data_IF_399788372015
#
_entry.id   IF_399788372015
#
_cell.length_a   1.000
_cell.length_b   1.000
_cell.length_c   1.000
_cell.angle_alpha   90.00
_cell.angle_beta   90.00
_cell.angle_gamma   90.00
#
_symmetry.space_group_name_H-M   'P 1'
#
loop_
_entity.id
_entity.type
_entity.pdbx_description
1 polymer ?
#
# COMPACT_ATOMS: atom_id res chain seq x y z
N UNK A 1 -7.48 26.44 10.05
CA UNK A 1 -6.42 26.80 10.18
C UNK A 1 -5.14 26.32 11.62
N UNK A 2 -5.70 25.51 12.38
CA UNK A 2 -4.79 25.35 13.21
C UNK A 2 -4.21 23.62 12.95
N UNK A 3 -4.70 22.85 12.00
CA UNK A 3 -4.13 21.59 11.46
C UNK A 3 -2.60 22.44 11.51
N UNK A 4 -2.29 22.97 10.17
CA UNK A 4 -1.15 23.42 9.55
C UNK A 4 -0.36 23.79 10.18
N UNK A 5 -0.27 24.67 11.09
CA UNK A 5 0.29 25.24 12.22
C UNK A 5 1.48 24.00 12.80
N UNK A 6 0.36 22.65 13.23
CA UNK A 6 0.79 22.07 14.09
C UNK A 6 1.67 21.16 13.54
N UNK A 7 1.34 20.92 11.81
CA UNK A 7 2.41 19.93 11.11
C UNK A 7 3.09 21.01 10.30
N UNK A 8 3.80 22.57 10.18
CA UNK A 8 4.59 22.52 9.88
C UNK A 8 5.61 22.83 10.92
N UNK A 9 5.00 23.03 12.61
CA UNK A 9 5.90 22.99 13.78
C UNK A 9 6.49 21.94 14.13
N UNK A 10 5.93 20.52 13.91
CA UNK A 10 6.86 19.39 14.14
C UNK A 10 7.60 19.42 12.75
N UNK A 11 7.81 19.44 11.95
CA UNK A 11 8.45 19.68 10.66
C UNK A 11 10.25 20.47 10.84
N UNK A 12 9.56 21.52 11.38
CA UNK A 12 10.44 22.39 11.43
C UNK A 12 11.42 22.17 13.16
N UNK A 13 10.79 21.51 14.09
CA UNK A 13 11.23 21.15 15.10
C UNK A 13 12.45 19.81 14.19
N UNK A 14 11.82 18.70 13.75
CA UNK A 14 12.18 17.65 13.42
C UNK A 14 14.23 18.47 12.23
N UNK A 15 13.54 19.17 11.36
CA UNK A 15 14.74 20.27 10.90
C UNK A 15 15.83 20.81 11.75
N UNK A 16 15.31 21.44 12.84
CA UNK A 16 16.17 22.17 13.97
C UNK A 16 16.99 20.62 14.80
N UNK A 17 16.42 19.71 15.15
CA UNK A 17 17.33 18.65 16.14
C UNK A 17 18.26 18.13 15.06
N UNK A 18 17.77 18.06 13.19
CA UNK A 18 19.06 17.25 12.51
C UNK A 18 20.22 18.50 12.50
N UNK A 19 19.71 19.99 12.19
CA UNK A 19 20.90 20.77 12.68
C UNK A 19 21.59 20.82 13.40
N UNK A 20 21.15 20.62 14.42
CA UNK A 20 21.97 20.86 15.59
C UNK A 20 22.48 19.66 16.02
N UNK A 21 22.02 18.72 15.53
CA UNK A 21 22.88 17.06 15.45
C UNK A 21 24.34 17.10 14.63
N UNK A 22 24.14 17.60 13.18
CA UNK A 22 24.72 17.94 12.70
C UNK A 22 25.97 19.11 12.95
N UNK A 23 26.10 20.07 13.31
CA UNK A 23 26.63 20.75 13.69
C UNK A 23 27.46 20.28 15.13
N UNK A 24 26.69 19.61 15.86
CA UNK A 24 27.49 19.19 17.13
C UNK A 24 28.68 17.94 16.65
N UNK A 25 28.16 17.20 15.26
CA UNK A 25 29.18 16.31 14.83
C UNK A 25 30.61 16.92 13.89
N UNK A 26 29.89 17.96 13.43
CA UNK A 26 30.80 18.58 12.39
C UNK A 26 31.79 19.62 13.38
N UNK A 27 31.33 19.75 14.76
CA UNK A 27 32.15 20.55 16.07
C UNK A 27 32.98 19.42 16.53
N UNK A 28 32.62 18.39 16.67
CA UNK A 28 33.48 17.42 17.38
C UNK A 28 34.23 16.67 16.50
N UNK A 29 33.69 16.46 14.71
CA UNK A 29 34.70 16.14 13.84
C UNK A 29 36.27 17.26 13.83
N UNK A 30 35.98 18.48 13.66
CA UNK A 30 37.03 19.39 13.62
C UNK A 30 37.79 19.41 14.87
N UNK A 31 37.41 19.33 16.16
CA UNK A 31 38.85 19.53 17.17
C UNK A 31 39.05 18.02 17.50
N UNK A 32 38.55 16.87 17.23
CA UNK A 32 39.20 15.45 17.20
C UNK A 32 40.20 15.60 16.24
N UNK A 33 40.29 15.94 14.59
CA UNK A 33 41.52 16.41 14.18
C UNK A 33 42.65 17.41 14.72
N UNK A 34 42.35 18.11 15.54
CA UNK A 34 43.12 18.66 15.93
C UNK A 34 43.77 18.02 17.28
N UNK A 35 43.43 17.22 17.81
CA UNK A 35 43.54 16.17 18.90
C UNK A 35 44.82 15.13 18.45
N UNK A 36 45.43 15.08 17.50
CA UNK A 36 46.60 13.75 17.10
C UNK A 36 46.52 12.55 17.92
N UNK A 37 46.86 12.74 19.29
CA UNK A 37 46.98 11.63 20.05
C UNK A 37 45.80 10.77 20.22
N UNK A 38 44.57 11.32 20.12
CA UNK A 38 42.94 10.88 20.25
C UNK A 38 43.18 10.45 19.18
N UNK A 39 43.49 10.53 17.90
CA UNK A 39 42.72 9.88 16.52
C UNK A 39 43.53 8.87 16.18
N UNK A 40 45.10 8.49 16.70
CA UNK A 40 45.33 7.45 17.26
C UNK A 40 45.23 6.49 17.61
N UNK A 41 44.13 6.54 18.29
CA UNK A 41 43.55 5.46 19.05
C UNK A 41 41.82 4.92 17.92
N UNK A 42 42.41 3.97 17.51
CA UNK A 42 41.54 3.21 16.45
C UNK A 42 39.81 3.17 16.98
N UNK A 43 40.02 3.18 17.93
CA UNK A 43 38.27 2.44 18.55
C UNK A 43 37.63 4.06 18.60
N UNK A 44 38.36 4.79 18.65
CA UNK A 44 37.46 6.66 18.46
C UNK A 44 37.07 6.54 16.69
N UNK A 45 38.31 6.31 16.04
CA UNK A 45 37.68 6.78 14.87
C UNK A 45 36.28 5.77 14.63
N UNK A 46 36.18 4.25 15.11
CA UNK A 46 35.50 3.68 14.43
C UNK A 46 34.10 4.10 15.10
N UNK A 47 34.24 4.55 16.12
CA UNK A 47 33.00 5.22 17.10
C UNK A 47 32.63 6.34 16.54
N UNK A 48 33.25 7.32 16.31
CA UNK A 48 32.86 8.75 15.32
C UNK A 48 32.43 8.37 14.12
N UNK A 49 32.84 7.63 12.91
CA UNK A 49 32.47 6.49 11.72
C UNK A 49 30.98 6.01 12.16
N UNK A 50 30.40 5.07 13.53
CA UNK A 50 29.57 4.91 13.62
C UNK A 50 28.40 5.94 13.70
N UNK A 51 28.77 6.97 14.59
CA UNK A 51 27.67 8.09 14.54
C UNK A 51 27.38 9.03 13.25
N UNK A 52 28.21 9.25 12.30
CA UNK A 52 28.36 9.57 11.26
C UNK A 52 26.96 8.75 10.13
N UNK A 53 27.51 7.31 10.36
CA UNK A 53 26.70 6.61 9.39
C UNK A 53 25.38 6.86 10.17
N UNK A 54 24.94 5.93 11.75
CA UNK A 54 23.72 6.38 12.04
C UNK A 54 23.26 7.58 11.93
N UNK A 55 23.95 9.19 11.97
CA UNK A 55 23.42 10.75 11.29
C UNK A 55 22.64 10.48 9.69
N UNK A 56 23.79 10.01 9.02
CA UNK A 56 22.96 9.60 7.55
C UNK A 56 21.74 8.54 7.34
N UNK A 57 21.58 7.98 8.01
CA UNK A 57 20.65 6.93 7.94
C UNK A 57 18.78 7.78 8.85
N UNK A 58 19.49 8.66 9.21
CA UNK A 58 18.39 9.30 10.13
C UNK A 58 18.03 10.65 9.58
N UNK A 59 18.51 11.09 8.89
CA UNK A 59 18.57 12.26 7.95
C UNK A 59 17.87 11.76 6.45
N UNK A 60 18.31 10.39 6.06
CA UNK A 60 17.47 9.98 4.82
C UNK A 60 15.89 9.84 5.30
N UNK A 61 16.03 8.74 6.97
CA UNK A 61 14.70 8.53 7.18
C UNK A 61 13.78 10.00 7.09
N UNK A 62 14.19 10.79 7.51
CA UNK A 62 13.32 12.00 8.13
C UNK A 62 12.50 12.73 6.67
N UNK A 63 14.18 12.70 5.56
CA UNK A 63 13.37 13.27 4.26
C UNK A 63 12.55 12.61 3.73
N UNK A 64 13.04 11.42 3.71
CA UNK A 64 11.85 10.41 3.63
C UNK A 64 10.35 10.50 3.40
N UNK A 65 9.94 10.27 4.82
CA UNK A 65 9.12 11.27 5.94
C UNK A 65 8.25 12.43 5.79
N UNK A 66 8.85 12.75 5.68
CA UNK A 66 8.53 14.43 4.90
C UNK A 66 7.74 14.80 3.84
N UNK A 67 8.82 13.97 2.73
CA UNK A 67 8.08 13.83 1.71
C UNK A 67 6.73 12.90 1.66
N UNK A 68 7.14 12.04 2.30
CA UNK A 68 5.75 10.93 2.39
C UNK A 68 4.77 11.95 3.09
N UNK A 69 4.66 12.58 4.20
CA UNK A 69 3.61 13.28 5.21
C UNK A 69 3.04 14.03 4.41
N UNK A 70 3.76 14.76 3.10
CA UNK A 70 3.10 16.08 2.12
C UNK A 70 2.32 15.82 1.16
N UNK A 71 2.85 14.43 0.40
CA UNK A 71 2.12 13.88 -0.51
C UNK A 71 0.68 13.05 -0.63
N UNK A 72 0.36 13.21 0.55
CA UNK A 72 -0.90 11.88 0.89
C UNK A 72 -2.04 13.75 0.63
N UNK A 73 -1.99 13.79 -0.04
CA UNK A 73 -3.51 14.76 0.06
C UNK A 73 -5.15 13.45 -0.26
N UNK A 74 -5.94 14.00 0.48
CA UNK A 74 -6.98 13.14 0.90
C UNK A 74 -7.31 14.05 -0.33
N UNK A 75 -8.07 12.86 -1.03
CA UNK A 75 -9.41 12.98 -2.18
C UNK A 75 -10.82 12.93 -1.20
N UNK A 76 -11.60 14.32 -2.06
CA UNK A 76 -12.64 14.34 -1.42
C UNK A 76 -13.87 13.94 -2.11
N UNK A 77 -14.97 12.87 -2.16
CA UNK A 77 -15.52 11.83 -2.53
C UNK A 77 -16.91 12.77 -3.30
N UNK A 78 -16.83 14.22 -2.63
CA UNK A 78 -18.32 14.84 -3.11
C UNK A 78 -17.37 15.94 -3.73
N UNK A 79 -16.74 16.08 -4.26
CA UNK A 79 -15.79 17.42 -4.85
C UNK A 79 -15.33 17.15 -6.47
N UNK A 80 -16.21 17.48 -7.11
CA UNK A 80 -15.72 16.96 -8.81
C UNK A 80 -14.22 17.16 -9.11
N UNK A 81 -13.59 18.44 -8.37
CA UNK A 81 -12.27 18.85 -9.20
C UNK A 81 -11.53 17.64 -8.39
N UNK A 82 -11.26 17.61 -6.98
CA UNK A 82 -11.33 16.40 -6.36
C UNK A 82 -11.04 15.02 -6.92
N UNK A 83 -12.24 14.65 -7.81
CA UNK A 83 -12.33 13.32 -8.31
C UNK A 83 -11.33 13.81 -10.12
N UNK A 84 -11.53 15.01 -10.64
CA UNK A 84 -11.23 15.47 -11.55
C UNK A 84 -8.99 15.16 -11.60
N UNK A 85 -8.84 15.80 -10.42
CA UNK A 85 -7.29 15.20 -9.85
C UNK A 85 -7.11 14.01 -10.00
N UNK A 86 -7.81 12.70 -9.64
CA UNK A 86 -7.72 11.61 -8.87
C UNK A 86 -7.69 11.20 -10.44
N UNK A 87 -8.80 11.13 -10.92
CA UNK A 87 -8.75 10.55 -12.46
C UNK A 87 -7.68 10.50 -13.48
N UNK A 88 -6.96 11.96 -13.41
CA UNK A 88 -5.87 12.73 -14.11
C UNK A 88 -3.90 11.47 -13.65
N UNK A 89 -4.07 10.86 -12.61
CA UNK A 89 -3.61 10.29 -11.65
C UNK A 89 -3.11 8.70 -12.26
N UNK A 90 -1.65 8.72 -13.28
CA UNK A 90 -1.64 7.40 -13.93
C UNK A 90 -1.34 6.32 -13.33
N UNK A 91 -0.74 6.21 -12.28
CA UNK A 91 -0.60 5.63 -11.33
C UNK A 91 -1.95 4.49 -10.93
N UNK A 92 -3.19 5.14 -11.36
CA UNK A 92 -4.47 4.77 -10.88
C UNK A 92 -5.35 4.06 -12.60
N UNK A 93 -4.57 4.20 -13.67
CA UNK A 93 -5.15 3.81 -14.72
C UNK A 93 -4.77 2.26 -15.00
N UNK A 94 -5.63 2.20 -15.21
CA UNK A 94 -4.99 0.20 -16.10
C UNK A 94 -5.41 0.53 -17.74
N UNK A 95 -4.43 -0.28 -18.05
CA UNK A 95 -4.00 -0.72 -19.63
C UNK A 95 -5.82 -0.88 -20.05
N UNK A 96 -6.34 0.24 -20.80
CA UNK A 96 -7.68 -0.29 -21.54
C UNK A 96 -7.56 -1.20 -22.41
N UNK A 97 -6.78 -1.68 -23.16
CA UNK A 97 -6.81 -3.02 -24.20
C UNK A 97 -7.16 -4.32 -22.97
N UNK A 98 -6.63 -4.54 -21.42
CA UNK A 98 -7.12 -5.19 -20.61
C UNK A 98 -8.24 -5.54 -20.28
N UNK A 99 -8.29 -3.72 -19.72
CA UNK A 99 -10.24 -3.59 -19.54
C UNK A 99 -10.92 -4.14 -20.39
N UNK A 100 -11.15 -3.44 -21.79
CA UNK A 100 -11.86 -4.23 -23.12
C UNK A 100 -11.88 -5.69 -22.97
N UNK A 101 -10.76 -6.15 -22.51
CA UNK A 101 -10.82 -7.50 -22.82
C UNK A 101 -11.38 -8.33 -22.03
N UNK A 102 -10.81 -8.26 -20.43
CA UNK A 102 -11.92 -8.47 -19.71
C UNK A 102 -13.20 -8.07 -19.67
N UNK A 103 -13.62 -7.31 -19.96
CA UNK A 103 -14.96 -6.79 -20.02
C UNK A 103 -15.86 -7.63 -21.22
N UNK A 104 -14.82 -8.11 -22.52
CA UNK A 104 -15.48 -8.93 -23.66
C UNK A 104 -16.23 -10.12 -22.99
N UNK A 105 -15.03 -10.73 -22.19
CA UNK A 105 -14.80 -12.28 -22.34
C UNK A 105 -15.69 -12.37 -21.09
N UNK A 106 -16.70 -11.40 -20.10
CA UNK A 106 -17.99 -11.29 -19.86
C UNK A 106 -17.65 -11.71 -18.32
N UNK A 107 -17.28 -12.80 -17.80
CA UNK A 107 -16.53 -13.14 -16.61
C UNK A 107 -15.11 -12.80 -15.51
N UNK A 108 -14.70 -11.38 -15.39
CA UNK A 108 -13.90 -11.12 -14.73
C UNK A 108 -13.32 -12.03 -13.48
N UNK A 109 -14.69 -12.09 -12.75
CA UNK A 109 -14.36 -13.27 -11.31
C UNK A 109 -13.68 -14.22 -11.64
N UNK A 110 -14.26 -14.66 -12.63
CA UNK A 110 -13.56 -16.25 -13.14
C UNK A 110 -12.32 -16.43 -13.63
N UNK A 111 -11.85 -15.55 -14.16
CA UNK A 111 -10.32 -15.12 -14.83
C UNK A 111 -9.73 -14.43 -12.92
N UNK A 112 -10.12 -14.00 -12.27
CA UNK A 112 -9.02 -13.60 -11.58
C UNK A 112 -9.19 -15.25 -10.33
N UNK A 113 -10.61 -15.72 -10.67
CA UNK A 113 -10.44 -16.66 -9.46
C UNK A 113 -9.74 -17.57 -10.21
N UNK A 114 -9.16 -18.33 -11.29
CA UNK A 114 -8.46 -19.07 -12.25
C UNK A 114 -6.87 -18.43 -12.13
N UNK A 115 -6.46 -17.13 -11.48
CA UNK A 115 -5.34 -17.08 -11.52
C UNK A 115 -5.33 -17.05 -10.10
N UNK A 116 -6.15 -16.87 -9.10
CA UNK A 116 -5.81 -17.27 -7.63
C UNK A 116 -5.83 -18.62 -7.53
N UNK A 117 -6.42 -19.68 -8.35
CA UNK A 117 -6.28 -21.03 -8.41
C UNK A 117 -4.80 -21.84 -8.78
N UNK A 118 -4.47 -20.90 -10.13
CA UNK A 118 -2.91 -21.28 -10.39
C UNK A 118 -1.81 -21.06 -9.56
N UNK A 119 -2.10 -19.69 -8.77
CA UNK A 119 -0.60 -19.33 -7.62
C UNK A 119 -0.82 -20.18 -6.85
N UNK A 120 -1.98 -21.26 -6.49
CA UNK A 120 -1.99 -22.18 -5.44
C UNK A 120 -3.04 -21.93 -3.93
N UNK A 121 -3.66 -20.38 -4.37
CA UNK A 121 -4.43 -20.25 -3.53
C UNK A 121 -6.13 -20.80 -3.53
N UNK A 122 -6.43 -21.78 -2.88
CA UNK A 122 -7.77 -22.53 -2.52
C UNK A 122 -9.48 -21.66 -2.28
N UNK A 123 -10.23 -21.64 -3.18
CA UNK A 123 -11.21 -21.14 -2.44
C UNK A 123 -11.95 -21.99 -0.99
N UNK A 124 -11.98 -21.30 0.13
CA UNK A 124 -12.36 -21.90 1.29
C UNK A 124 -13.77 -21.20 1.56
N UNK A 125 -13.95 -20.21 1.28
CA UNK A 125 -15.97 -19.86 1.81
C UNK A 125 -16.24 -18.98 0.65
N UNK A 126 -17.54 -18.63 0.55
CA UNK A 126 -18.43 -17.91 -0.59
C UNK A 126 -19.23 -17.24 1.32
N UNK A 127 -19.25 -16.05 1.13
CA UNK A 127 -19.40 -15.21 2.20
C UNK A 127 -19.99 -13.97 1.54
N UNK A 128 -20.91 -13.61 2.31
CA UNK A 128 -21.73 -11.75 1.92
C UNK A 128 -20.79 -11.23 1.25
N UNK A 129 -19.68 -11.19 1.73
CA UNK A 129 -18.42 -10.20 1.11
C UNK A 129 -17.60 -11.03 -0.19
N UNK A 130 -17.67 -12.06 -0.27
CA UNK A 130 -17.51 -13.05 -2.00
C UNK A 130 -16.81 -13.73 -1.57
N UNK A 131 -16.08 -14.17 -2.92
CA UNK A 131 -15.18 -15.13 -2.75
C UNK A 131 -14.49 -15.39 -1.79
N UNK A 132 -13.83 -16.02 -0.79
CA UNK A 132 -12.89 -16.35 -0.03
C UNK A 132 -11.71 -17.09 -0.19
N UNK A 133 -10.81 -16.69 -0.79
CA UNK A 133 -9.57 -17.59 -1.25
C UNK A 133 -8.29 -17.62 -0.11
N UNK A 134 -7.95 -18.62 0.27
CA UNK A 134 -6.47 -18.99 0.75
C UNK A 134 -5.61 -19.69 0.32
N UNK A 135 -3.89 -18.87 0.81
CA UNK A 135 -3.01 -20.16 0.15
C UNK A 135 -2.01 -20.26 1.44
N UNK A 136 -1.87 -21.62 1.73
CA UNK A 136 -0.57 -22.03 2.51
C UNK A 136 0.71 -20.65 2.78
N UNK A 137 1.11 -20.43 3.09
CA UNK A 137 2.85 -19.76 3.36
C UNK A 137 4.00 -20.60 3.68
N UNK A 138 4.72 -20.73 3.22
CA UNK A 138 5.67 -21.50 3.75
C UNK A 138 6.84 -21.00 4.25
N UNK A 139 6.55 -19.89 4.70
CA UNK A 139 7.46 -19.21 5.52
C UNK A 139 6.42 -18.79 6.73
N UNK A 140 7.49 -19.37 8.27
CA UNK A 140 7.27 -19.19 9.55
C UNK A 140 8.23 -17.97 9.40
N UNK A 141 7.51 -16.43 10.29
CA UNK A 141 8.44 -15.73 10.64
C UNK A 141 7.99 -15.74 12.44
N UNK A 142 9.17 -15.75 12.94
CA UNK A 142 9.15 -15.62 14.57
C UNK A 142 8.25 -14.99 14.88
N UNK A 143 8.00 -13.31 14.68
CA UNK A 143 6.72 -12.70 15.05
C UNK A 143 5.64 -12.81 14.36
N UNK A 144 5.39 -13.79 13.15
CA UNK A 144 4.03 -14.17 12.73
C UNK A 144 3.88 -15.69 12.49
N UNK A 145 3.12 -16.02 13.44
CA UNK A 145 3.10 -17.56 13.48
C UNK A 145 2.03 -17.91 12.60
N UNK A 146 1.83 -17.30 11.62
CA UNK A 146 0.74 -17.71 10.27
C UNK A 146 1.13 -17.82 9.10
N UNK A 147 0.31 -18.80 9.17
CA UNK A 147 0.61 -19.94 7.75
C UNK A 147 0.09 -19.53 6.41
N UNK A 148 -0.79 -18.71 6.46
CA UNK A 148 -1.85 -18.31 5.24
C UNK A 148 -2.18 -17.08 4.99
N UNK A 149 -2.40 -16.57 3.22
CA UNK A 149 -2.29 -15.70 2.77
C UNK A 149 -3.95 -15.47 2.64
N UNK A 150 -4.87 -14.50 2.65
CA UNK A 150 -6.29 -14.13 1.76
C UNK A 150 -6.50 -13.52 1.29
N UNK A 151 -7.31 -13.62 0.21
CA UNK A 151 -8.12 -13.19 -0.98
C UNK A 151 -9.52 -12.93 -0.73
N UNK A 152 -9.61 -11.86 -0.59
CA UNK A 152 -11.24 -11.69 -0.82
C UNK A 152 -11.53 -11.01 -2.36
N UNK A 153 -12.51 -11.83 -2.77
CA UNK A 153 -12.76 -11.52 -4.42
C UNK A 153 -14.23 -11.13 -4.46
N UNK A 154 -14.81 -9.87 -4.81
CA UNK A 154 -15.91 -9.20 -4.71
C UNK A 154 -16.18 -8.53 -6.08
N UNK A 155 -17.72 -9.23 -6.66
CA UNK A 155 -18.15 -7.79 -7.65
C UNK A 155 -19.18 -7.62 -7.15
N UNK A 156 -19.27 -6.23 -7.98
CA UNK A 156 -20.28 -5.46 -7.54
C UNK A 156 -20.61 -4.49 -8.42
N UNK A 157 -21.80 -4.43 -9.33
CA UNK A 157 -22.08 -3.79 -10.48
C UNK A 157 -22.32 -1.91 -9.89
N UNK A 158 -22.52 -1.72 -8.60
CA UNK A 158 -23.06 -0.51 -8.30
C UNK A 158 -22.30 -0.45 -7.13
N UNK A 159 -21.12 0.88 -6.98
CA UNK A 159 -20.95 0.88 -5.64
C UNK A 159 -20.62 2.55 -5.70
N UNK A 160 -20.46 3.35 -4.69
CA UNK A 160 -19.84 4.44 -4.09
C UNK A 160 -19.34 4.57 -2.97
N UNK A 161 -19.08 5.74 -3.01
CA UNK A 161 -17.85 5.75 -1.67
C UNK A 161 -18.50 4.71 -0.20
N UNK A 162 -19.74 4.89 0.15
CA UNK A 162 -20.57 4.60 1.45
C UNK A 162 -20.21 3.01 1.31
N UNK A 163 -20.65 2.43 0.38
CA UNK A 163 -20.91 0.99 0.45
C UNK A 163 -19.43 0.28 0.57
N UNK A 164 -18.66 1.42 -0.14
CA UNK A 164 -17.14 0.92 -0.39
C UNK A 164 -16.65 1.02 1.73
N UNK A 165 -17.02 1.90 2.11
CA UNK A 165 -16.48 1.94 3.13
C UNK A 165 -17.04 0.65 4.31
N UNK A 166 -18.67 0.80 3.86
CA UNK A 166 -18.96 -0.44 4.72
C UNK A 166 -18.37 -1.75 4.61
N UNK A 167 -18.36 -1.63 2.53
CA UNK A 167 -17.42 -3.44 2.69
C UNK A 167 -16.13 -3.39 3.53
N UNK A 168 -15.26 -2.37 3.35
CA UNK A 168 -14.37 -2.24 3.91
C UNK A 168 -13.94 -2.36 5.72
N UNK A 169 -14.90 -2.07 6.13
CA UNK A 169 -15.50 -2.39 7.61
C UNK A 169 -15.75 -3.43 8.06
N UNK A 170 -16.74 -3.72 6.83
CA UNK A 170 -17.05 -5.70 6.87
C UNK A 170 -15.93 -6.39 7.00
N UNK A 171 -15.23 -6.04 5.80
CA UNK A 171 -14.41 -6.81 5.45
C UNK A 171 -13.05 -7.04 7.10
N UNK A 172 -12.74 -5.63 7.04
CA UNK A 172 -11.99 -5.54 8.37
C UNK A 172 -12.57 -6.31 9.43
N UNK A 173 -13.92 -6.16 9.91
CA UNK A 173 -14.55 -6.81 11.04
C UNK A 173 -14.58 -8.31 10.97
N UNK A 174 -14.31 -8.96 9.58
CA UNK A 174 -14.26 -10.13 9.77
C UNK A 174 -12.64 -10.86 10.32
N UNK A 175 -11.81 -10.13 9.50
CA UNK A 175 -10.51 -10.74 9.82
C UNK A 175 -10.31 -10.71 11.32
N UNK A 176 -10.64 -9.57 11.83
CA UNK A 176 -10.43 -9.15 13.37
C UNK A 176 -11.56 -10.64 14.23
N UNK A 177 -12.38 -10.49 14.12
CA UNK A 177 -13.32 -11.87 14.17
C UNK A 177 -12.48 -13.01 14.04
N UNK A 178 -11.91 -13.33 12.86
CA UNK A 178 -11.49 -14.44 12.58
C UNK A 178 -9.72 -14.47 12.80
N UNK A 179 -9.09 -13.53 13.50
CA UNK A 179 -7.75 -13.29 13.74
C UNK A 179 -7.34 -14.65 14.87
N UNK A 180 -7.67 -15.06 15.83
CA UNK A 180 -7.19 -15.64 16.84
C UNK A 180 -7.66 -17.16 16.70
N UNK A 181 -8.89 -17.47 15.82
CA UNK A 181 -8.90 -19.26 15.16
C UNK A 181 -8.24 -19.45 13.64
N UNK A 182 -7.76 -18.50 12.88
CA UNK A 182 -7.44 -18.64 11.85
C UNK A 182 -6.27 -17.45 11.28
N UNK A 183 -4.88 -17.12 11.73
CA UNK A 183 -4.43 -16.06 11.47
C UNK A 183 -3.60 -16.36 10.22
N UNK A 184 -3.92 -14.65 9.57
CA UNK A 184 -3.42 -14.70 8.07
C UNK A 184 -2.02 -13.65 8.33
N UNK A 185 -1.31 -13.70 7.44
CA UNK A 185 -0.06 -12.42 7.58
C UNK A 185 -0.37 -11.80 6.38
N UNK A 186 -1.32 -12.24 5.65
CA UNK A 186 -1.59 -10.61 4.42
C UNK A 186 -3.00 -10.99 4.03
N UNK A 187 -3.91 -9.77 4.59
CA UNK A 187 -4.79 -9.92 3.78
C UNK A 187 -5.12 -9.17 2.28
N UNK A 188 -5.80 -9.17 1.12
CA UNK A 188 -6.03 -8.73 0.17
C UNK A 188 -7.94 -8.70 -0.65
N UNK A 189 -8.09 -7.65 -0.58
CA UNK A 189 -9.71 -7.53 -1.23
C UNK A 189 -9.35 -6.97 -2.69
N UNK A 190 -10.02 -7.86 -3.53
CA UNK A 190 -9.88 -7.39 -5.33
C UNK A 190 -11.41 -6.97 -5.23
N UNK A 191 -11.74 -5.81 -5.44
CA UNK A 191 -13.08 -5.34 -5.98
C UNK A 191 -13.38 -5.13 -7.26
N UNK A 192 -14.45 -5.84 -8.18
CA UNK A 192 -14.11 -5.47 -9.45
C UNK A 192 -15.57 -5.00 -9.70
N UNK A 193 -15.81 -3.68 -10.43
CA UNK A 193 -17.14 -3.20 -11.09
C UNK A 193 -17.17 -3.03 -12.43
N UNK A 194 -18.26 -2.64 -13.23
CA UNK A 194 -18.60 -2.55 -14.99
C UNK A 194 -19.75 -1.50 -14.72
N UNK A 195 -19.46 -0.55 -13.58
CA UNK A 195 -20.16 0.56 -13.72
C UNK A 195 -20.31 1.77 -14.27
N UNK A 196 -21.25 2.04 -15.39
CA UNK A 196 -21.29 3.19 -16.34
C UNK A 196 -21.11 4.35 -16.14
N UNK A 197 -21.02 4.78 -14.83
CA UNK A 197 -20.92 6.63 -14.15
C UNK A 197 -19.76 6.78 -13.81
N UNK A 198 -18.62 7.42 -14.63
CA UNK A 198 -17.16 7.52 -14.17
C UNK A 198 -17.21 8.45 -12.72
N UNK A 199 -18.38 9.34 -12.20
CA UNK A 199 -18.44 9.93 -11.10
C UNK A 199 -18.21 8.80 -9.78
N UNK A 200 -19.48 8.23 -10.05
CA UNK A 200 -19.37 7.23 -8.76
C UNK A 200 -18.51 6.02 -8.85
N UNK A 201 -17.52 5.56 -9.86
CA UNK A 201 -16.51 5.20 -9.68
C UNK A 201 -15.46 5.62 -9.33
N UNK A 202 -15.01 7.21 -9.73
CA UNK A 202 -13.80 8.02 -8.86
C UNK A 202 -14.72 8.56 -7.56
N UNK A 203 -15.45 8.50 -7.35
CA UNK A 203 -16.13 8.51 -5.32
C UNK A 203 -15.88 7.40 -4.58
N UNK A 204 -15.94 5.93 -5.56
CA UNK A 204 -15.64 4.83 -4.99
C UNK A 204 -14.27 4.46 -5.06
N UNK A 205 -13.63 4.73 -5.85
CA UNK A 205 -11.72 5.17 -6.40
C UNK A 205 -10.91 5.52 -5.00
N UNK A 206 -12.10 6.86 -4.60
CA UNK A 206 -11.52 8.23 -3.27
C UNK A 206 -11.20 7.30 -1.86
N UNK A 207 -12.39 6.59 -1.88
CA UNK A 207 -12.62 5.24 -0.60
C UNK A 207 -11.36 4.50 -0.47
N UNK A 208 -11.19 3.69 -1.59
CA UNK A 208 -10.05 2.96 -1.84
C UNK A 208 -8.63 3.77 -1.68
N UNK A 209 -8.60 4.84 -2.09
CA UNK A 209 -7.09 5.50 -2.20
C UNK A 209 -6.81 6.33 -0.97
N UNK A 210 -7.81 6.67 0.09
CA UNK A 210 -8.00 7.36 1.54
C UNK A 210 -7.97 6.41 2.14
N UNK A 211 -8.15 4.65 1.66
CA UNK A 211 -8.54 3.70 3.26
C UNK A 211 -6.68 3.61 3.79
N UNK A 212 -6.63 3.38 5.01
CA UNK A 212 -4.86 3.28 5.28
C UNK A 212 -5.11 2.17 6.43
N UNK A 213 -4.65 1.20 5.82
CA UNK A 213 -4.09 -0.15 6.49
C UNK A 213 -3.61 -0.35 7.51
N UNK A 214 -4.14 -1.34 8.65
CA UNK A 214 -3.86 -1.39 9.65
C UNK A 214 -3.19 -2.53 10.09
N UNK A 215 -1.85 -2.78 11.31
CA UNK A 215 -1.61 -4.49 11.90
C UNK A 215 -2.41 -5.18 11.85
N UNK A 216 -3.60 -4.08 12.67
CA UNK A 216 -4.79 -5.51 13.18
C UNK A 216 -5.28 -6.09 11.79
N UNK A 217 -5.61 -5.66 11.01
CA UNK A 217 -6.10 -6.51 9.76
C UNK A 217 -5.17 -7.27 8.98
N UNK A 218 -3.97 -7.28 9.74
CA UNK A 218 -3.15 -7.92 8.71
C UNK A 218 -2.06 -7.07 7.58
N UNK A 219 -2.67 -5.85 7.50
CA UNK A 219 -2.81 -4.90 6.46
C UNK A 219 -3.29 -5.22 5.38
N UNK A 220 -4.84 -5.23 5.43
CA UNK A 220 -5.54 -5.69 4.09
C UNK A 220 -5.15 -3.97 3.00
N UNK A 221 -5.06 -5.43 1.90
CA UNK A 221 -4.88 -4.06 0.99
C UNK A 221 -6.21 -4.60 0.13
N UNK A 222 -6.96 -3.49 -0.29
CA UNK A 222 -7.67 -3.16 -1.10
C UNK A 222 -7.47 -2.87 -2.79
N UNK A 223 -8.04 -3.46 -3.91
CA UNK A 223 -7.69 -3.20 -5.09
C UNK A 223 -9.14 -3.19 -5.97
N UNK A 224 -9.01 -1.98 -6.63
CA UNK A 224 -10.73 -1.82 -7.09
C UNK A 224 -10.14 -1.48 -8.33
N UNK A 225 -11.21 -2.64 -9.05
CA UNK A 225 -10.93 -2.88 -10.79
C UNK A 225 -12.32 -2.28 -11.09
N UNK A 226 -11.96 -1.18 -12.35
CA UNK A 226 -12.97 -0.45 -12.86
C UNK A 226 -12.61 -0.75 -14.26
N UNK A 227 -13.63 -1.87 -14.86
CA UNK A 227 -13.95 -2.29 -16.33
C UNK A 227 -14.25 -1.23 -17.39
N UNK A 228 -14.83 -0.05 -16.99
CA UNK A 228 -15.36 0.65 -18.29
C UNK A 228 -14.65 1.83 -17.80
N UNK A 229 -14.01 2.03 -17.22
CA UNK A 229 -13.28 3.43 -17.70
C UNK A 229 -11.49 3.36 -17.56
N UNK A 230 -11.25 2.03 -17.25
CA UNK A 230 -10.26 1.45 -16.91
C UNK A 230 -9.50 1.87 -16.09
N UNK A 231 -9.95 1.70 -15.10
CA UNK A 231 -9.18 2.27 -13.36
C UNK A 231 -8.78 0.84 -12.81
N UNK A 232 -7.49 1.58 -12.17
CA UNK A 232 -7.21 0.30 -10.96
C UNK A 232 -6.68 1.51 -9.78
N UNK A 233 -7.56 1.57 -8.80
CA UNK A 233 -7.66 2.27 -7.23
C UNK A 233 -6.75 0.89 -6.33
N UNK A 234 -6.01 1.80 -5.41
CA UNK A 234 -5.46 1.12 -4.39
C UNK A 234 -4.91 2.08 -2.89
N UNK A 235 -4.43 1.50 -2.16
CA UNK A 235 -4.21 2.74 -1.37
C UNK A 235 -3.19 3.31 -1.38
N UNK A 236 -2.97 5.29 -1.37
CA UNK A 236 -2.15 5.65 -1.42
C UNK A 236 -0.73 5.96 -0.45
N UNK A 237 -1.78 5.83 0.74
CA UNK A 237 -1.09 5.71 2.08
C UNK A 237 -0.47 4.62 2.52
N UNK A 238 0.42 4.13 2.38
CA UNK A 238 1.27 2.97 2.89
C UNK A 238 2.00 3.24 4.09
N UNK A 239 1.94 4.28 4.87
CA UNK A 239 3.31 4.53 5.60
C UNK A 239 3.33 3.87 7.11
N UNK A 240 2.18 3.00 7.45
CA UNK A 240 1.60 1.88 8.73
C UNK A 240 2.22 0.60 8.13
N UNK A 241 2.42 0.15 6.64
CA UNK A 241 2.72 -0.87 6.03
C UNK A 241 3.78 -1.17 6.07
N UNK A 242 4.77 -2.53 6.65
CA UNK A 242 6.00 -2.23 6.42
C UNK A 242 6.54 -2.43 4.91
N UNK A 243 7.87 -2.01 4.98
CA UNK A 243 8.17 -2.09 3.63
C UNK A 243 8.29 -3.66 2.86
N UNK A 244 8.52 -4.59 3.41
CA UNK A 244 8.00 -6.04 2.33
C UNK A 244 6.97 -6.76 2.49
N UNK A 245 6.00 -6.03 3.01
CA UNK A 245 4.28 -6.39 3.01
C UNK A 245 3.82 -5.25 1.59
N UNK A 246 4.53 -4.26 1.59
CA UNK A 246 4.17 -3.25 0.42
C UNK A 246 5.09 -3.37 -0.97
N UNK A 247 6.10 -4.35 -0.99
CA UNK A 247 6.78 -4.90 -2.23
C UNK A 247 6.08 -6.30 -2.46
N UNK A 248 5.78 -7.15 -1.39
CA UNK A 248 4.93 -8.23 -1.76
C UNK A 248 3.65 -8.00 -2.30
N UNK A 249 2.88 -7.01 -1.88
CA UNK A 249 1.33 -6.25 -2.57
C UNK A 249 1.61 -5.72 -3.84
N UNK A 250 3.04 -5.06 -4.16
CA UNK A 250 3.27 -4.17 -5.50
C UNK A 250 3.69 -5.89 -6.83
N UNK A 251 4.32 -6.64 -6.21
CA UNK A 251 4.70 -7.92 -7.09
C UNK A 251 3.81 -8.19 -7.20
N UNK A 252 2.68 -8.50 -6.35
CA UNK A 252 1.24 -9.47 -6.60
C UNK A 252 0.06 -8.91 -7.16
N UNK A 253 0.13 -7.19 -7.65
CA UNK A 253 -0.58 -6.52 -8.80
C UNK A 253 0.10 -6.42 -9.96
N UNK A 254 1.78 -6.50 -10.19
CA UNK A 254 1.93 -6.78 -11.10
C UNK A 254 1.91 -7.87 -11.97
N UNK A 255 1.99 -9.32 -10.95
CA UNK A 255 1.86 -10.40 -11.29
C UNK A 255 0.73 -10.90 -12.25
N UNK A 256 -0.82 -10.30 -11.32
CA UNK A 256 -2.10 -10.58 -12.01
C UNK A 256 -2.18 -9.72 -13.24
N UNK A 257 -1.37 -8.36 -13.29
CA UNK A 257 -1.80 -7.57 -14.42
C UNK A 257 -0.83 -8.34 -15.85
N UNK A 258 0.33 -8.99 -15.59
CA UNK A 258 0.64 -9.68 -16.41
C UNK A 258 -0.11 -10.86 -16.99
N UNK A 259 -0.32 -11.46 -16.00
CA UNK A 259 -1.04 -13.37 -16.29
C UNK A 259 -2.49 -12.49 -17.13
N UNK A 260 -3.20 -11.69 -16.99
CA UNK A 260 -4.45 -11.02 -17.28
C UNK A 260 -4.11 -10.52 -18.51
N UNK A 261 -2.82 -10.01 -18.98
CA UNK A 261 -2.19 -9.42 -20.49
C UNK A 261 -2.21 -10.85 -20.67
N UNK A 262 -1.60 -11.45 -20.60
CA UNK A 262 -1.28 -12.91 -21.00
C UNK A 262 -1.89 -13.60 -21.68
N UNK A 263 -2.97 -14.14 -20.63
CA UNK A 263 -4.19 -14.38 -21.11
C UNK A 263 -4.99 -14.17 -21.88
N UNK A 264 -5.41 -12.99 -22.16
CA UNK A 264 -6.23 -12.25 -23.15
C UNK A 264 -5.48 -12.17 -24.13
N UNK A 265 -4.53 -12.33 -24.41
CA UNK A 265 -3.53 -11.91 -25.73
C UNK A 265 -2.57 -13.36 -26.33
N UNK A 266 -3.30 -14.34 -26.63
CA UNK A 266 -2.64 -15.87 -26.85
C UNK A 266 -1.28 -15.62 -27.95
N UNK A 267 -1.39 -14.32 -28.51
CA UNK A 267 -0.62 -14.20 -29.58
C UNK A 267 0.93 -13.36 -29.50
N UNK A 268 1.15 -13.58 -28.11
CA UNK A 268 3.08 -13.18 -27.29
C UNK A 268 3.76 -14.41 -26.89
N UNK A 269 3.08 -16.10 -27.50
CA UNK A 269 4.06 -16.54 -27.20
C UNK A 269 4.97 -16.96 -27.83
#
# INVERSE_FOLDING_TARGET
>A
MKQRYWKIRNIISQILILVILGIALFWIGKNIYQLKSIIEMGWIRLLFGTCILLYTILCFNSINTMISNHIVQLYNPADPKSLAILAQQKKYKLDPKIANQLKQEGNPVQLISEWLTHNGYKQVAKHSLGLIYEKKTSFINYKFQNKYHRTFLLYRPLLNVLIIDNILSETSNFILRQKDVKPVSQNNLILITDMKNEEEVLSTGVGIVNYISTEQTSYLNPIFLDLNHAHLFYPQDKSLVPWYLQLSQRIKLDQLLTWLKEKLNPNLK
#
